data_IF_603755992951
#
_entry.id   IF_603755992951
#
_cell.length_a   1.000
_cell.length_b   1.000
_cell.length_c   1.000
_cell.angle_alpha   90.00
_cell.angle_beta   90.00
_cell.angle_gamma   90.00
#
_symmetry.space_group_name_H-M   'P 1'
#
loop_
_entity.id
_entity.type
_entity.pdbx_description
1 polymer ?
#
# COMPACT_ATOMS: atom_id res chain seq x y z
N UNK A 1 -7.11 29.67 14.63
CA UNK A 1 -6.63 29.54 13.36
C UNK A 1 -5.98 28.36 13.60
N UNK A 2 -6.02 26.89 13.40
CA UNK A 2 -5.69 25.94 13.29
C UNK A 2 -4.65 25.39 12.91
N UNK A 3 -3.20 25.55 12.78
CA UNK A 3 -1.57 25.68 12.01
C UNK A 3 -2.02 23.99 11.41
N UNK A 4 -1.84 24.39 9.66
CA UNK A 4 -2.10 23.24 9.14
C UNK A 4 -1.12 22.07 9.19
N UNK A 5 -1.03 21.15 9.43
CA UNK A 5 0.31 20.06 9.76
C UNK A 5 1.02 19.65 8.54
N UNK A 6 2.46 20.67 8.56
CA UNK A 6 3.31 20.69 7.55
C UNK A 6 4.45 19.47 8.17
N UNK A 7 5.16 18.76 7.34
CA UNK A 7 6.23 17.82 7.56
C UNK A 7 5.75 16.47 8.13
N UNK A 8 6.68 16.18 9.24
CA UNK A 8 6.47 15.12 10.02
C UNK A 8 5.49 15.17 10.32
N UNK A 9 4.47 16.32 11.30
CA UNK A 9 3.44 15.92 11.79
C UNK A 9 2.36 15.26 11.04
N UNK A 10 1.89 15.94 9.94
CA UNK A 10 0.96 15.04 9.12
C UNK A 10 1.03 13.73 8.98
N UNK A 11 1.79 13.05 8.93
CA UNK A 11 2.68 11.66 9.00
C UNK A 11 1.69 10.95 10.05
N UNK A 12 2.28 11.73 11.70
CA UNK A 12 2.07 11.25 12.94
C UNK A 12 0.37 11.45 12.73
N UNK A 13 -0.42 12.07 12.13
CA UNK A 13 -2.05 11.73 12.07
C UNK A 13 -2.52 10.94 11.31
N UNK A 14 -1.73 10.36 10.55
CA UNK A 14 -2.17 9.24 9.75
C UNK A 14 -1.96 7.45 10.60
N UNK A 15 -0.58 8.02 11.01
CA UNK A 15 0.20 7.01 11.36
C UNK A 15 -0.44 5.71 13.12
N UNK A 16 -1.18 7.14 13.47
CA UNK A 16 -1.73 7.05 14.60
C UNK A 16 -3.46 7.00 14.85
N UNK A 17 -3.85 7.13 13.85
CA UNK A 17 -4.99 6.93 13.47
C UNK A 17 -5.88 5.26 13.29
N UNK A 18 -6.60 4.82 14.29
CA UNK A 18 -6.84 3.45 14.81
C UNK A 18 -7.94 3.11 13.44
N UNK A 19 -8.90 4.36 13.72
CA UNK A 19 -9.67 4.04 12.22
C UNK A 19 -9.28 3.58 10.87
N UNK A 20 -8.10 4.64 10.29
CA UNK A 20 -7.68 4.31 9.16
C UNK A 20 -6.80 2.82 9.32
N UNK A 21 -6.46 2.41 10.61
CA UNK A 21 -5.93 1.22 11.03
C UNK A 21 -6.70 0.20 10.38
N UNK A 22 -7.77 0.36 10.94
CA UNK A 22 -9.12 -0.98 10.98
C UNK A 22 -9.33 -1.01 9.35
N UNK A 23 -9.27 0.20 9.23
CA UNK A 23 -9.96 0.15 7.41
C UNK A 23 -8.82 -0.53 6.49
N UNK A 24 -7.69 -0.24 6.61
CA UNK A 24 -6.38 -1.21 5.87
C UNK A 24 -6.46 -2.36 6.09
N UNK A 25 -6.43 -2.64 7.58
CA UNK A 25 -6.79 -4.33 7.93
C UNK A 25 -7.65 -5.17 7.23
N UNK A 26 -8.94 -4.35 7.64
CA UNK A 26 -9.81 -5.10 6.87
C UNK A 26 -9.80 -5.22 5.21
N UNK A 27 -9.06 -4.59 4.13
CA UNK A 27 -8.99 -4.76 3.11
C UNK A 27 -7.89 -5.84 2.86
N UNK A 28 -7.24 -5.46 3.64
CA UNK A 28 -5.75 -6.78 3.90
C UNK A 28 -6.55 -8.16 3.88
N UNK A 29 -7.27 -8.19 4.90
CA UNK A 29 -7.78 -9.62 5.25
C UNK A 29 -8.54 -10.48 4.15
N UNK A 30 -9.46 -9.15 3.55
CA UNK A 30 -10.53 -9.42 2.66
C UNK A 30 -9.57 -9.74 1.09
N UNK A 31 -8.21 -9.46 1.35
CA UNK A 31 -7.12 -9.36 -0.23
C UNK A 31 -6.80 -10.89 -0.12
N UNK A 32 -6.34 -11.43 1.48
CA UNK A 32 -5.85 -12.59 2.19
C UNK A 32 -7.26 -13.58 1.81
N UNK A 33 -8.49 -13.54 1.88
CA UNK A 33 -9.91 -14.12 1.93
C UNK A 33 -9.65 -14.52 0.46
N UNK A 34 -9.61 -13.82 -0.26
CA UNK A 34 -9.67 -14.04 -1.97
C UNK A 34 -8.49 -14.81 -2.56
N UNK A 35 -7.43 -15.15 -1.62
CA UNK A 35 -6.51 -16.32 -2.33
C UNK A 35 -5.19 -15.16 -3.02
N UNK A 36 -5.43 -13.78 -2.72
CA UNK A 36 -4.05 -13.08 -2.80
C UNK A 36 -3.30 -12.96 -1.98
N UNK A 37 -1.95 -12.37 -2.40
CA UNK A 37 -0.44 -12.22 -1.58
C UNK A 37 -0.50 -10.50 -1.43
N UNK A 38 -0.71 -9.73 -0.36
CA UNK A 38 -0.48 -8.73 -0.24
C UNK A 38 0.87 -8.21 0.18
N UNK A 39 1.59 -7.00 0.04
CA UNK A 39 2.49 -6.49 0.96
C UNK A 39 2.18 -5.07 1.13
N UNK A 40 2.07 -4.88 2.48
CA UNK A 40 1.48 -3.87 3.00
C UNK A 40 2.67 -3.26 3.64
N UNK A 41 2.70 -1.76 2.76
CA UNK A 41 3.84 -0.33 3.02
C UNK A 41 3.70 0.36 3.85
N UNK A 42 4.60 0.74 4.84
CA UNK A 42 4.49 1.97 5.21
C UNK A 42 5.90 2.47 5.77
N UNK A 43 6.37 3.73 5.72
CA UNK A 43 7.50 4.27 6.30
C UNK A 43 7.99 4.49 7.89
N UNK A 44 6.86 3.86 8.66
CA UNK A 44 7.72 4.03 10.43
C UNK A 44 7.73 2.38 10.22
N UNK A 45 8.77 1.90 11.22
CA UNK A 45 8.80 0.74 11.45
C UNK A 45 8.15 0.55 12.48
N UNK A 46 7.74 1.12 13.32
CA UNK A 46 6.88 1.16 14.51
C UNK A 46 5.36 0.65 14.27
N UNK A 47 4.72 1.37 13.61
CA UNK A 47 3.33 1.51 12.56
C UNK A 47 3.65 -0.15 11.71
N UNK A 48 5.07 -0.24 11.09
CA UNK A 48 4.90 -1.39 10.17
C UNK A 48 4.48 -2.58 11.67
N UNK A 49 5.34 -2.80 13.07
CA UNK A 49 4.86 -3.70 13.86
C UNK A 49 4.22 -4.14 14.50
N UNK A 50 3.28 -2.67 14.55
CA UNK A 50 2.16 -2.56 15.33
C UNK A 50 0.79 -3.17 14.14
N UNK A 51 1.02 -2.68 13.03
CA UNK A 51 0.24 -3.49 11.73
C UNK A 51 0.41 -4.78 11.53
N UNK A 52 1.47 -5.46 11.77
CA UNK A 52 2.10 -7.10 11.97
C UNK A 52 1.40 -7.59 12.81
N UNK A 53 1.38 -6.83 14.44
CA UNK A 53 0.85 -7.91 15.06
C UNK A 53 -0.14 -8.30 15.17
N UNK A 54 -1.34 -7.13 14.57
CA UNK A 54 -2.92 -7.34 14.49
C UNK A 54 -3.21 -7.85 13.39
N UNK A 55 -2.49 -7.71 12.25
CA UNK A 55 -2.67 -8.62 11.16
C UNK A 55 -1.98 -10.21 10.83
N UNK A 56 -1.00 -10.66 12.02
CA UNK A 56 -1.07 -12.47 12.12
C UNK A 56 -1.94 -13.29 12.32
N UNK A 57 -3.32 -12.97 12.25
CA UNK A 57 -4.25 -13.66 12.32
C UNK A 57 -5.30 -14.03 11.13
N UNK A 58 -5.19 -13.50 10.13
CA UNK A 58 -5.50 -13.32 8.77
C UNK A 58 -4.43 -14.32 7.78
N UNK A 59 -3.54 -14.47 8.41
CA UNK A 59 -2.50 -15.31 7.34
C UNK A 59 -2.00 -16.63 7.80
N UNK A 60 -1.89 -17.45 7.41
CA UNK A 60 -0.98 -18.76 7.87
C UNK A 60 0.81 -17.94 8.16
N UNK A 61 0.99 -16.89 7.10
CA UNK A 61 2.39 -16.59 7.43
C UNK A 61 2.41 -15.28 7.81
N UNK A 62 3.01 -14.12 8.10
CA UNK A 62 3.37 -13.39 8.24
C UNK A 62 4.49 -12.84 8.15
N UNK A 63 5.22 -12.06 7.62
CA UNK A 63 6.54 -11.50 7.38
C UNK A 63 6.90 -9.58 7.39
N UNK A 64 7.79 -10.06 8.49
CA UNK A 64 8.17 -8.06 8.69
C UNK A 64 9.51 -7.93 8.26
N UNK A 65 9.38 -7.04 6.89
CA UNK A 65 10.85 -6.81 6.33
C UNK A 65 11.22 -5.06 7.39
N UNK A 66 12.05 -5.08 7.73
CA UNK A 66 12.42 -3.71 8.28
C UNK A 66 13.82 -3.22 8.13
N UNK A 67 14.34 -2.27 7.36
CA UNK A 67 15.05 -1.58 7.54
C UNK A 67 16.47 -0.91 8.29
N UNK A 68 15.43 -1.05 9.54
CA UNK A 68 16.38 -1.06 10.60
C UNK A 68 17.56 -2.26 11.33
N UNK A 69 16.97 -3.18 10.76
CA UNK A 69 17.87 -4.63 11.03
C UNK A 69 19.35 -4.63 10.02
N UNK A 70 20.44 -5.07 10.78
CA UNK A 70 21.88 -4.86 9.59
C UNK A 70 21.50 -5.95 8.69
N UNK A 71 22.58 -6.01 7.64
CA UNK A 71 22.78 -7.18 6.37
C UNK A 71 22.80 -8.72 7.12
N UNK A 72 22.68 -8.76 8.14
CA UNK A 72 22.65 -10.57 8.59
C UNK A 72 20.56 -10.86 8.99
N UNK A 73 20.12 -9.82 9.66
CA UNK A 73 18.67 -9.92 9.74
C UNK A 73 18.00 -9.87 8.59
N UNK A 74 17.98 -9.16 7.81
CA UNK A 74 17.19 -8.49 6.01
C UNK A 74 17.77 -10.22 5.53
N UNK A 75 18.61 -10.94 5.34
CA UNK A 75 18.64 -12.03 4.93
C UNK A 75 17.79 -13.07 5.46
N UNK A 76 18.17 -12.91 6.89
CA UNK A 76 17.47 -14.29 7.20
C UNK A 76 15.85 -14.47 7.06
N UNK A 77 15.08 -13.10 6.99
CA UNK A 77 14.21 -12.03 6.67
C UNK A 77 13.79 -12.98 5.17
N UNK A 78 14.63 -12.72 4.29
CA UNK A 78 14.53 -13.20 2.97
C UNK A 78 14.33 -14.39 2.95
N UNK A 79 15.33 -15.05 3.76
CA UNK A 79 15.77 -16.85 3.68
C UNK A 79 14.30 -17.46 4.01
N UNK A 80 13.61 -16.26 4.99
CA UNK A 80 12.19 -16.70 5.78
C UNK A 80 10.76 -16.62 5.06
N UNK A 81 10.87 -15.68 3.68
CA UNK A 81 9.83 -15.23 3.10
C UNK A 81 10.05 -16.05 1.98
N UNK A 82 11.18 -16.92 1.41
CA UNK A 82 11.16 -17.95 0.45
C UNK A 82 11.26 -19.26 1.03
N UNK A 83 11.03 -19.42 1.89
CA UNK A 83 10.75 -20.66 2.47
C UNK A 83 9.27 -20.75 2.60
N UNK A 84 8.53 -19.54 2.51
CA UNK A 84 6.86 -19.89 2.69
C UNK A 84 6.13 -20.87 1.53
N UNK A 85 5.52 -21.87 1.71
CA UNK A 85 4.70 -22.74 0.69
C UNK A 85 4.06 -21.98 -0.28
N UNK A 86 3.95 -22.53 -1.28
CA UNK A 86 2.53 -21.90 -2.33
C UNK A 86 1.46 -22.06 -1.33
N UNK A 87 0.98 -23.28 -0.70
CA UNK A 87 -0.08 -23.42 -0.03
C UNK A 87 -0.64 -22.74 1.26
N UNK A 88 0.46 -21.86 1.24
CA UNK A 88 0.21 -21.16 2.76
C UNK A 88 -0.18 -19.98 2.76
N UNK A 89 -1.32 -18.87 2.98
CA UNK A 89 -1.28 -17.72 2.68
C UNK A 89 -0.27 -16.88 3.37
N UNK A 90 0.09 -15.66 2.72
CA UNK A 90 1.09 -14.88 3.17
C UNK A 90 0.25 -13.27 2.99
N UNK A 91 1.08 -13.08 4.13
CA UNK A 91 1.36 -11.50 4.49
C UNK A 91 3.05 -10.97 4.27
N UNK A 92 3.24 -10.15 3.61
CA UNK A 92 4.37 -8.91 3.57
C UNK A 92 3.94 -7.91 4.42
N UNK A 93 4.53 -7.42 5.17
CA UNK A 93 4.72 -5.78 6.42
C UNK A 93 6.13 -5.48 5.74
N UNK A 94 6.80 -4.64 5.24
CA UNK A 94 7.57 -3.67 5.20
C UNK A 94 8.02 -2.39 5.11
N UNK A 95 8.76 -1.69 5.53
CA UNK A 95 9.34 -0.07 5.19
C UNK A 95 9.97 -0.22 3.84
N UNK A 96 9.03 0.92 3.61
CA UNK A 96 9.40 1.40 1.92
C UNK A 96 10.55 1.54 1.08
N UNK A 97 11.36 1.76 2.24
CA UNK A 97 12.64 1.56 1.51
C UNK A 97 13.24 -0.05 1.09
N UNK A 98 12.93 -0.94 1.87
CA UNK A 98 12.95 -2.39 1.55
C UNK A 98 12.18 -2.87 0.08
N UNK A 99 11.47 -2.37 -0.53
CA UNK A 99 10.99 -2.67 -1.59
C UNK A 99 11.68 -1.99 -2.89
N UNK A 100 12.76 -1.32 -2.68
CA UNK A 100 13.65 -0.55 -3.13
C UNK A 100 14.63 -1.57 -3.98
N UNK A 101 15.97 -1.34 -4.27
CA UNK A 101 16.73 -2.01 -4.66
C UNK A 101 16.91 -3.66 -3.66
N UNK A 102 17.00 -4.97 -5.29
CA UNK A 102 17.16 -6.18 -5.24
C UNK A 102 16.36 -7.05 -4.13
N UNK A 103 15.14 -6.68 -4.31
CA UNK A 103 13.74 -7.51 -3.67
C UNK A 103 12.82 -7.45 -4.80
N UNK A 104 12.94 -9.13 -5.10
CA UNK A 104 12.23 -9.73 -5.59
C UNK A 104 11.25 -10.57 -4.98
N UNK A 105 10.12 -10.70 -5.49
CA UNK A 105 9.32 -12.09 -4.88
C UNK A 105 8.04 -11.88 -5.68
N UNK A 106 8.01 -12.53 -6.83
CA UNK A 106 7.13 -12.33 -7.85
C UNK A 106 5.65 -12.95 -7.27
N UNK A 107 5.42 -13.98 -6.58
CA UNK A 107 3.99 -14.06 -5.75
C UNK A 107 3.32 -12.95 -5.15
N UNK A 108 3.74 -11.88 -5.36
CA UNK A 108 3.47 -10.69 -4.18
C UNK A 108 1.77 -10.12 -5.82
N UNK A 109 0.96 -9.83 -5.34
CA UNK A 109 -0.10 -9.37 -6.67
C UNK A 109 -0.55 -8.42 -6.01
N UNK A 110 -0.77 -7.65 -4.75
CA UNK A 110 -1.65 -7.01 -4.10
C UNK A 110 -0.48 -5.55 -3.27
N UNK A 111 -0.49 -4.52 -3.38
CA UNK A 111 -0.23 -3.63 -2.69
C UNK A 111 -0.53 -2.40 -2.17
N UNK A 112 -0.82 -2.51 -0.87
CA UNK A 112 -1.32 -1.84 0.41
C UNK A 112 -0.14 -0.24 0.79
N UNK A 113 -0.55 0.67 0.43
CA UNK A 113 0.65 1.84 0.75
C UNK A 113 -0.49 2.46 2.24
N UNK A 114 0.02 1.87 3.21
CA UNK A 114 -0.59 2.34 4.67
C UNK A 114 0.17 3.99 5.13
N UNK A 115 0.84 3.98 4.22
CA UNK A 115 1.26 5.96 4.68
C UNK A 115 1.54 6.18 2.63
N UNK A 116 1.53 7.42 2.61
CA UNK A 116 1.80 7.96 1.00
C UNK A 116 3.11 8.14 1.22
N UNK A 117 3.44 7.83 -0.17
CA UNK A 117 4.69 7.96 -0.52
C UNK A 117 4.34 9.09 -1.95
N UNK A 118 5.72 9.71 -1.78
CA UNK A 118 6.03 10.73 -2.87
C UNK A 118 6.54 10.66 -4.17
N UNK A 119 6.46 10.52 -5.41
CA UNK A 119 7.31 10.77 -6.18
C UNK A 119 6.69 9.49 -7.19
N UNK A 120 6.31 9.89 -8.77
CA UNK A 120 6.25 8.90 -9.73
C UNK A 120 7.44 7.78 -9.71
N UNK A 121 8.53 7.78 -9.81
CA UNK A 121 9.37 7.28 -9.79
C UNK A 121 9.41 6.16 -8.74
N UNK A 122 8.82 6.47 -7.72
CA UNK A 122 9.33 5.73 -6.37
C UNK A 122 7.79 4.68 -6.67
N UNK A 123 6.69 4.79 -7.31
CA UNK A 123 5.32 4.20 -7.53
C UNK A 123 5.52 3.08 -8.65
N UNK A 124 6.23 3.51 -9.39
CA UNK A 124 7.19 2.58 -10.71
C UNK A 124 7.52 1.36 -10.13
N UNK A 125 8.46 2.13 -9.26
CA UNK A 125 9.60 0.62 -8.71
C UNK A 125 8.16 -0.24 -8.02
N UNK A 126 7.54 0.52 -7.25
CA UNK A 126 7.16 -0.74 -6.42
C UNK A 126 5.75 -1.89 -7.38
N UNK A 127 5.05 -0.91 -8.22
CA UNK A 127 4.08 -1.68 -9.36
C UNK A 127 5.10 -2.35 -9.66
N UNK A 128 6.27 -1.89 -10.12
CA UNK A 128 7.04 -2.54 -11.37
C UNK A 128 7.54 -4.54 -10.68
N UNK A 129 7.56 -3.96 -9.22
CA UNK A 129 8.11 -5.72 -8.85
C UNK A 129 6.77 -6.10 -8.40
N UNK A 130 5.25 -6.19 -8.37
CA UNK A 130 4.57 -6.61 -8.36
C UNK A 130 4.17 -7.32 -9.80
N UNK A 131 4.37 -6.55 -10.69
CA UNK A 131 4.14 -6.53 -12.13
C UNK A 131 5.18 -7.94 -12.73
N UNK A 132 5.45 -8.83 -12.06
CA UNK A 132 6.78 -10.16 -12.07
C UNK A 132 5.55 -11.14 -12.80
N UNK A 133 5.96 -12.12 -13.56
CA UNK A 133 5.00 -12.87 -13.96
C UNK A 133 5.60 -13.93 -12.78
N UNK A 134 3.96 -15.03 -12.26
CA UNK A 134 3.92 -15.63 -11.31
C UNK A 134 2.79 -16.58 -11.80
N UNK A 135 2.72 -18.14 -11.18
CA UNK A 135 2.14 -19.04 -11.93
C UNK A 135 0.32 -18.70 -11.14
N UNK A 136 -0.60 -18.63 -11.68
CA UNK A 136 -1.49 -18.70 -11.20
C UNK A 136 -1.58 -16.74 -10.90
N UNK A 137 -1.30 -16.13 -11.04
CA UNK A 137 -1.51 -14.37 -10.77
C UNK A 137 -2.30 -13.81 -12.09
N UNK A 138 -3.28 -13.36 -11.87
CA UNK A 138 -4.08 -12.73 -13.02
C UNK A 138 -3.84 -11.24 -12.99
N UNK A 139 -3.98 -10.63 -11.85
CA UNK A 139 -3.73 -8.89 -12.18
C UNK A 139 -2.62 -8.50 -11.28
N UNK A 140 -2.33 -7.41 -10.71
CA UNK A 140 -1.54 -6.95 -9.44
C UNK A 140 -2.96 -5.41 -9.34
N UNK A 141 -2.93 -5.25 -8.00
CA UNK A 141 -4.22 -4.52 -7.31
C UNK A 141 -3.12 -3.35 -6.40
N UNK A 142 -3.41 -2.21 -6.37
CA UNK A 142 -2.83 -1.23 -5.37
C UNK A 142 -4.25 -0.22 -4.83
N UNK A 143 -4.03 -1.07 -3.54
CA UNK A 143 -4.98 -0.30 -2.51
C UNK A 143 -3.93 1.59 -1.92
N UNK A 144 -4.27 2.40 -2.29
CA UNK A 144 -3.92 4.11 -2.52
C UNK A 144 -4.99 4.65 -1.34
N UNK A 145 -4.36 5.07 -0.42
CA UNK A 145 -5.38 5.60 0.61
C UNK A 145 -4.98 6.70 0.77
N UNK A 146 -6.20 7.74 0.08
CA UNK A 146 -6.16 9.23 0.43
C UNK A 146 -6.76 9.80 1.27
N UNK A 147 -5.39 10.58 1.89
CA UNK A 147 -5.97 11.64 2.90
C UNK A 147 -6.08 12.82 2.29
N UNK A 148 -7.26 13.29 1.73
CA UNK A 148 -7.34 14.57 1.07
C UNK A 148 -6.96 15.80 1.47
N UNK A 149 -8.28 15.71 3.02
CA UNK A 149 -8.01 16.41 3.74
C UNK A 149 -6.94 17.03 4.58
N UNK A 150 -5.58 16.58 4.03
CA UNK A 150 -4.25 16.94 4.36
C UNK A 150 -3.56 17.38 2.86
N UNK A 151 -3.31 18.77 2.67
CA UNK A 151 -2.99 19.21 1.43
C UNK A 151 -1.54 18.82 0.67
N UNK A 152 -1.01 18.19 1.87
CA UNK A 152 0.38 17.53 1.71
C UNK A 152 0.27 16.43 1.07
N UNK A 153 -0.90 15.54 1.39
CA UNK A 153 -0.80 13.91 1.03
C UNK A 153 -1.57 13.93 -0.52
N UNK A 154 -2.63 15.18 -0.83
CA UNK A 154 -3.61 15.10 -1.58
C UNK A 154 -2.36 15.84 -2.70
N UNK A 155 -1.39 16.67 -2.75
CA UNK A 155 -0.36 16.95 -3.49
C UNK A 155 0.26 15.39 -3.89
N UNK A 156 0.66 14.52 -2.81
CA UNK A 156 1.32 13.54 -3.18
C UNK A 156 0.62 12.55 -4.35
N UNK A 157 -0.88 12.56 -3.84
CA UNK A 157 -1.86 12.04 -4.49
C UNK A 157 -2.00 11.77 -5.95
N UNK A 158 -1.95 12.93 -6.45
CA UNK A 158 -1.88 13.60 -7.98
C UNK A 158 -0.60 13.24 -8.51
N UNK A 159 0.13 13.62 -7.62
CA UNK A 159 1.89 12.55 -8.88
C UNK A 159 1.62 11.26 -8.71
N UNK A 160 1.07 10.14 -8.02
CA UNK A 160 0.43 9.23 -7.99
C UNK A 160 -0.19 8.84 -9.05
N UNK A 161 -1.05 9.60 -9.47
CA UNK A 161 -2.42 9.18 -10.14
C UNK A 161 -1.57 9.24 -11.33
N UNK A 162 -0.36 10.50 -11.58
CA UNK A 162 0.35 10.58 -12.94
C UNK A 162 0.97 9.34 -13.35
N UNK A 163 1.88 8.76 -12.49
CA UNK A 163 2.48 7.37 -12.19
C UNK A 163 1.16 6.37 -12.70
N UNK A 164 0.37 6.07 -12.19
CA UNK A 164 -1.05 4.87 -12.68
C UNK A 164 -1.27 5.32 -13.98
N UNK A 165 -1.31 6.63 -14.42
CA UNK A 165 -1.80 6.55 -15.68
C UNK A 165 -0.86 6.24 -16.67
N UNK A 166 0.11 6.49 -16.33
CA UNK A 166 1.52 6.15 -16.93
C UNK A 166 1.98 5.00 -17.33
N UNK A 167 1.69 4.00 -16.42
CA UNK A 167 1.83 2.29 -16.20
C UNK A 167 0.41 1.51 -16.86
N UNK A 168 -0.58 2.38 -17.60
CA UNK A 168 -1.44 1.25 -17.96
C UNK A 168 -2.43 0.75 -16.26
N UNK A 169 -2.74 1.90 -15.60
CA UNK A 169 -3.74 1.19 -14.39
C UNK A 169 -5.01 1.86 -14.45
N UNK A 170 -5.82 1.16 -14.29
CA UNK A 170 -7.23 1.58 -14.29
C UNK A 170 -7.88 2.18 -12.71
N UNK A 171 -8.12 2.99 -12.80
CA UNK A 171 -8.73 3.69 -11.85
C UNK A 171 -9.94 3.16 -11.03
N UNK A 172 -10.06 2.62 -9.50
CA UNK A 172 -11.28 2.48 -8.70
C UNK A 172 -11.39 3.34 -7.87
N UNK A 173 -12.22 4.43 -7.45
CA UNK A 173 -12.21 4.67 -6.38
C UNK A 173 -13.64 4.34 -5.63
N UNK A 174 -13.12 3.94 -4.19
CA UNK A 174 -14.51 3.73 -2.91
C UNK A 174 -14.01 4.99 -1.81
N UNK A 175 -15.37 5.78 -2.17
CA UNK A 175 -15.88 7.14 -0.99
C UNK A 175 -16.05 6.56 0.32
N UNK A 176 -15.66 7.00 1.62
CA UNK A 176 -16.10 6.59 2.97
C UNK A 176 -17.83 6.35 2.80
N UNK A 177 -17.60 5.04 3.92
CA UNK A 177 -19.04 4.87 4.23
C UNK A 177 -20.60 4.21 3.71
N UNK A 178 -20.16 4.31 1.69
CA UNK A 178 -20.91 3.81 1.25
C UNK A 178 -19.81 2.89 0.17
N UNK A 179 -20.01 1.82 0.62
CA UNK A 179 -19.73 0.28 -0.56
C UNK A 179 -20.41 0.55 -1.49
N UNK A 180 -20.12 1.48 -2.45
CA UNK A 180 -20.58 1.80 -4.05
C UNK A 180 -19.62 0.81 -4.53
N UNK A 181 -20.77 -0.35 -4.98
CA UNK A 181 -20.24 -1.68 -5.83
C UNK A 181 -19.10 -0.92 -6.70
N UNK A 182 -18.02 -1.64 -6.76
CA UNK A 182 -16.97 -1.14 -7.46
C UNK A 182 -17.07 -1.00 -9.22
N UNK A 183 -18.07 -0.59 -9.75
CA UNK A 183 -18.26 -0.66 -10.67
C UNK A 183 -18.17 0.89 -11.87
N UNK A 184 -17.28 2.06 -10.52
CA UNK A 184 -17.48 2.94 -11.52
C UNK A 184 -15.86 3.12 -11.41
N UNK A 185 -15.09 2.77 -12.83
CA UNK A 185 -13.81 2.58 -12.97
C UNK A 185 -14.42 4.73 -13.61
N UNK A 186 -13.67 4.90 -13.05
CA UNK A 186 -13.42 6.67 -13.37
C UNK A 186 -12.34 7.20 -14.21
N UNK A 187 -12.31 7.57 -15.41
CA UNK A 187 -10.99 8.19 -16.10
C UNK A 187 -10.51 9.07 -15.25
N UNK A 188 -9.59 9.10 -15.15
CA UNK A 188 -8.71 9.87 -14.07
C UNK A 188 -8.62 11.05 -14.45
N UNK A 189 -8.65 11.52 -15.77
CA UNK A 189 -8.98 13.18 -16.07
C UNK A 189 -10.19 13.84 -15.22
N UNK A 190 -11.42 12.62 -15.73
CA UNK A 190 -12.58 12.87 -14.57
C UNK A 190 -12.55 12.89 -13.65
N UNK A 191 -11.64 11.88 -13.04
CA UNK A 191 -11.99 12.61 -11.67
C UNK A 191 -11.24 13.67 -11.23
N UNK A 192 -10.24 13.54 -11.59
CA UNK A 192 -9.35 15.18 -11.75
C UNK A 192 -10.00 16.58 -11.56
N UNK A 193 -10.77 16.54 -13.05
CA UNK A 193 -12.10 17.58 -13.03
C UNK A 193 -12.87 17.44 -12.11
N UNK A 194 -13.62 16.60 -11.73
CA UNK A 194 -14.63 16.02 -10.72
C UNK A 194 -14.06 16.88 -9.40
N UNK A 195 -13.15 16.22 -8.75
CA UNK A 195 -12.48 16.68 -7.34
C UNK A 195 -11.81 17.99 -7.44
N UNK A 196 -11.66 18.74 -8.65
CA UNK A 196 -10.69 20.22 -8.26
C UNK A 196 -11.90 20.86 -8.49
N UNK A 197 -13.23 21.08 -9.24
CA UNK A 197 -14.24 21.79 -9.20
C UNK A 197 -14.89 22.02 -8.09
N UNK A 198 -15.07 21.27 -7.19
CA UNK A 198 -15.36 21.62 -5.47
C UNK A 198 -14.62 22.27 -4.67
N UNK A 199 -13.49 22.21 -4.89
CA UNK A 199 -12.28 23.03 -4.14
C UNK A 199 -12.00 24.61 -4.57
N UNK A 200 -12.66 25.11 -5.48
CA UNK A 200 -12.65 26.65 -5.88
C UNK A 200 -14.41 27.54 -5.42
#
# INVERSE_FOLDING_TARGET
MSRTPYGNDAYELIRNNDARDEQIMGDVAACVKAGRTPVLLTKYVDHAKRLSERLKQYADRLILLTGSNGTKSRRAQVDELNAVKESESLILVATGSLLGEGFDYPRLDTLFMATPVSGENVVEQYVGRLNRDYDGKKNVIVYDYVDSHIPKFDKMYAARLKAYKKIGYELCVSMDGEKRKANAIYDIETYAETYWRDLE
#
